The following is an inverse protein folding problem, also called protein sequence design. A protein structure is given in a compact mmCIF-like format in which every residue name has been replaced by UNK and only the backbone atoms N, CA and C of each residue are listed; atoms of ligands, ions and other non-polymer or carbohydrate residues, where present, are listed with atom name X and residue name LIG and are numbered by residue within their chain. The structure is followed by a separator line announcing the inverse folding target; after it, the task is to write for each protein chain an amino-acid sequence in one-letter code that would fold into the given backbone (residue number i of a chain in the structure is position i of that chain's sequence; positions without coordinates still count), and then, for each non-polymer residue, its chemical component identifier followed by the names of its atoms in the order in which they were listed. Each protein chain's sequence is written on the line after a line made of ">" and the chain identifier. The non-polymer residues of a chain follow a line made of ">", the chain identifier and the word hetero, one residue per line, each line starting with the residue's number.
data_IF_992143772273
#
_entry.id   IF_992143772273
#
_cell.length_a   1.000
_cell.length_b   1.000
_cell.length_c   1.000
_cell.angle_alpha   90.00
_cell.angle_beta   90.00
_cell.angle_gamma   90.00
#
_symmetry.space_group_name_H-M   'P 1'
#
loop_
_entity.id
_entity.type
_entity.pdbx_description
1 polymer ?
#
# COMPACT_ATOMS: atom_id res chain seq x y z
N UNK A 1 8.68 -4.42 -1.82
CA UNK A 1 9.38 -3.27 -1.97
C UNK A 1 9.21 -2.14 -3.24
N UNK A 2 9.18 -2.96 -3.99
CA UNK A 2 9.25 -1.59 -5.36
C UNK A 2 8.25 -0.85 -5.87
N UNK A 3 6.69 -1.33 -5.81
CA UNK A 3 5.99 -0.28 -5.72
C UNK A 3 5.70 0.92 -4.72
N UNK A 4 5.99 0.37 -3.70
CA UNK A 4 6.30 2.14 -2.36
C UNK A 4 7.42 2.21 -2.54
N UNK A 5 8.30 1.94 -2.94
CA UNK A 5 9.91 2.80 -3.04
C UNK A 5 9.46 3.72 -4.41
N UNK A 6 8.86 3.07 -5.22
CA UNK A 6 8.72 3.64 -6.56
C UNK A 6 7.58 4.98 -6.37
N UNK A 7 6.68 5.24 -5.06
CA UNK A 7 5.81 6.18 -4.82
C UNK A 7 5.63 6.80 -3.57
N UNK A 8 7.13 6.77 -3.53
CA UNK A 8 7.61 7.10 -1.74
C UNK A 8 6.50 8.92 -1.57
N UNK A 9 6.26 9.47 -2.30
CA UNK A 9 5.42 10.62 -2.16
C UNK A 9 3.97 10.17 -1.90
N UNK A 10 3.20 9.15 -2.50
CA UNK A 10 2.34 8.55 -1.82
C UNK A 10 1.77 7.90 0.10
N UNK A 11 3.17 7.75 -0.38
CA UNK A 11 3.66 7.11 0.79
C UNK A 11 3.38 7.58 1.82
N UNK A 12 4.14 9.18 1.88
CA UNK A 12 4.25 10.17 2.55
C UNK A 12 2.69 11.31 2.83
N UNK A 13 2.25 11.25 1.59
CA UNK A 13 0.40 11.45 1.61
C UNK A 13 -0.42 10.30 2.60
N UNK A 14 0.28 9.05 2.56
CA UNK A 14 -0.79 8.18 3.06
C UNK A 14 -0.66 8.12 4.60
N UNK A 15 0.61 7.99 4.77
CA UNK A 15 1.27 8.58 6.07
C UNK A 15 0.48 9.62 6.61
N UNK A 16 0.23 10.42 6.20
CA UNK A 16 -0.18 12.31 6.26
C UNK A 16 -1.76 12.20 6.25
N UNK A 17 -2.75 10.50 6.40
CA UNK A 17 -3.82 10.93 6.58
C UNK A 17 -4.98 10.65 5.49
N UNK A 18 -4.48 10.55 3.90
CA UNK A 18 -4.73 9.65 2.73
C UNK A 18 -4.86 8.60 2.28
N UNK A 19 -6.23 7.68 3.67
CA UNK A 19 -6.48 6.32 3.02
C UNK A 19 -7.00 6.00 2.51
N UNK A 20 -7.24 6.89 0.74
CA UNK A 20 -7.56 6.13 -0.32
C UNK A 20 -6.15 5.90 -0.82
N UNK A 21 -5.25 6.85 -0.62
CA UNK A 21 -4.02 5.68 -1.53
C UNK A 21 -3.57 4.63 -0.80
N UNK A 22 -4.00 3.79 0.18
CA UNK A 22 -4.12 2.42 0.76
C UNK A 22 -4.67 1.66 -0.68
N UNK A 23 -5.50 1.46 -1.14
CA UNK A 23 -6.37 1.09 -2.31
C UNK A 23 -5.56 1.32 -3.50
N UNK A 24 -4.67 1.93 -3.30
CA UNK A 24 -4.35 2.34 -4.96
C UNK A 24 -2.71 1.62 -4.65
N UNK A 25 -2.49 1.14 -3.89
CA UNK A 25 -1.30 0.57 -3.46
C UNK A 25 -1.53 -1.12 -3.77
N UNK A 26 -2.84 -1.26 -3.09
CA UNK A 26 -3.11 -2.10 -3.06
C UNK A 26 -3.42 -3.34 -4.21
N UNK A 27 -4.07 -2.28 -4.96
CA UNK A 27 -4.34 -2.65 -6.71
C UNK A 27 -2.97 -3.00 -7.17
N UNK A 28 -2.09 -2.02 -7.44
CA UNK A 28 -0.87 -1.98 -8.12
C UNK A 28 -0.31 -3.52 -7.35
N UNK A 29 -0.31 -3.80 -6.48
CA UNK A 29 0.34 -4.69 -5.71
C UNK A 29 -0.45 -6.13 -6.44
N UNK A 30 -1.80 -6.44 -6.22
CA UNK A 30 -2.18 -7.31 -6.89
C UNK A 30 -2.23 -7.23 -8.42
N UNK A 31 -2.51 -6.41 -9.23
CA UNK A 31 -2.05 -6.44 -10.74
C UNK A 31 -0.64 -7.28 -10.82
N UNK A 32 0.70 -6.48 -9.81
CA UNK A 32 2.35 -7.31 -9.83
C UNK A 32 1.99 -8.55 -9.80
N UNK A 33 1.35 -9.29 -8.89
CA UNK A 33 0.98 -10.55 -8.80
C UNK A 33 0.00 -11.30 -9.16
N UNK A 34 -0.29 -10.83 -10.19
CA UNK A 34 -1.18 -11.11 -11.40
C UNK A 34 -2.41 -12.08 -10.75
N UNK A 35 -2.63 -11.81 -10.07
CA UNK A 35 -3.99 -12.59 -8.76
C UNK A 35 -3.76 -13.78 -8.25
N UNK A 36 -2.12 -13.79 -7.77
CA UNK A 36 -1.84 -15.17 -7.67
C UNK A 36 -1.91 -14.59 -5.84
N UNK A 37 -1.93 -13.85 -5.39
CA UNK A 37 -1.96 -13.31 -3.72
C UNK A 37 -3.39 -12.88 -3.43
N UNK A 38 -3.77 -13.41 -2.11
CA UNK A 38 -5.20 -13.50 -1.71
C UNK A 38 -4.69 -11.42 -1.24
N UNK A 39 -6.60 -11.07 -1.30
CA UNK A 39 -6.18 -9.35 -0.33
C UNK A 39 -6.04 -9.58 0.87
N UNK A 40 -6.32 -10.13 1.48
CA UNK A 40 -5.86 -10.22 2.88
C UNK A 40 -4.64 -10.15 3.28
N UNK A 41 -3.44 -11.17 2.74
CA UNK A 41 -2.19 -11.50 2.49
C UNK A 41 -1.81 -9.91 1.88
N UNK A 42 -2.13 -9.20 0.91
CA UNK A 42 -1.70 -8.18 0.28
C UNK A 42 -1.95 -6.79 1.13
N UNK A 43 -3.40 -6.53 2.10
CA UNK A 43 -3.08 -5.79 3.10
C UNK A 43 -2.14 -5.83 4.16
N UNK A 44 -2.41 -7.04 4.73
CA UNK A 44 -1.17 -7.11 5.95
C UNK A 44 0.58 -6.71 5.16
N UNK A 45 0.32 -7.52 4.23
CA UNK A 45 1.81 -7.38 3.57
C UNK A 45 2.33 -5.38 3.37
N UNK A 46 0.63 -4.87 2.90
CA UNK A 46 1.07 -3.37 2.50
C UNK A 46 0.95 -2.56 3.61
N UNK A 47 0.16 -3.07 4.77
CA UNK A 47 0.48 -2.49 5.83
C UNK A 47 1.64 -2.19 6.62
N UNK A 48 2.27 -3.41 6.41
CA UNK A 48 3.72 -3.38 7.17
C UNK A 48 4.75 -2.71 6.46
N UNK A 49 4.72 -2.55 5.06
CA UNK A 49 5.48 -2.21 4.26
C UNK A 49 5.48 -0.17 3.50
N UNK A 50 3.91 -0.17 4.35
CA UNK A 50 3.80 1.47 4.13
C UNK A 50 3.57 2.13 5.50
N UNK A 51 3.05 1.27 7.01
CA UNK A 51 3.61 1.76 8.26
C UNK A 51 1.81 1.92 8.77
N UNK A 52 1.10 1.96 9.54
CA UNK A 52 -0.34 2.70 9.80
C UNK A 52 -0.10 3.78 9.77
N UNK A 53 -1.50 4.71 8.63
CA UNK A 53 -1.11 5.82 9.04
C UNK A 53 -1.62 6.52 10.19
N UNK A 54 -1.25 7.56 10.28
CA UNK A 54 -0.79 8.29 11.24
C UNK A 54 -2.19 8.45 11.72
N UNK A 55 -2.64 8.07 12.49
CA UNK A 55 -3.80 8.63 13.58
C UNK A 55 -3.63 9.87 14.15
N UNK A 56 -4.13 11.38 13.39
CA UNK A 56 -4.11 12.73 13.84
C UNK A 56 -5.45 12.82 13.85
#
# INVERSE_FOLDING_TARGET
>A
AAIVAANADKVDQYRGGKAALFGFFVGQTMKAMGGKASPAVVNDRLKAVLGEPAVI
#
